data_IF_255285133804
#
_entry.id   IF_255285133804
#
_cell.length_a   1.000
_cell.length_b   1.000
_cell.length_c   1.000
_cell.angle_alpha   90.00
_cell.angle_beta   90.00
_cell.angle_gamma   90.00
#
_symmetry.space_group_name_H-M   'P 1'
#
loop_
_entity.id
_entity.type
_entity.pdbx_description
1 polymer ?
#
# COMPACT_ATOMS: atom_id res chain seq x y z
N UNK A 1 -45.97 13.71 8.04
CA UNK A 1 -44.98 14.04 7.54
C UNK A 1 -44.07 12.46 7.40
N UNK A 2 -43.58 12.14 6.35
CA UNK A 2 -42.88 10.90 6.03
C UNK A 2 -41.52 11.60 6.60
N UNK A 3 -40.25 10.46 7.21
CA UNK A 3 -38.71 10.46 7.31
C UNK A 3 -38.31 10.28 5.95
N UNK A 4 -37.69 11.54 5.31
CA UNK A 4 -37.32 11.30 4.46
C UNK A 4 -35.74 10.28 4.54
N UNK A 5 -35.94 8.50 4.62
CA UNK A 5 -34.51 7.63 4.84
C UNK A 5 -34.12 8.33 3.44
N UNK A 6 -33.42 8.68 2.80
CA UNK A 6 -32.44 8.59 2.20
C UNK A 6 -31.55 7.81 1.96
N UNK A 7 -31.85 6.68 0.88
CA UNK A 7 -30.74 5.24 1.68
C UNK A 7 -29.19 5.62 1.00
N UNK A 8 -28.47 5.09 1.74
CA UNK A 8 -27.19 5.32 2.13
C UNK A 8 -26.60 5.03 0.42
N UNK A 9 -25.53 6.17 0.35
CA UNK A 9 -25.26 6.29 -1.83
C UNK A 9 -24.37 5.11 -2.11
N UNK A 10 -24.68 4.47 -2.90
CA UNK A 10 -23.85 3.01 -3.22
C UNK A 10 -22.88 3.93 -4.12
N UNK A 11 -21.59 3.17 -3.80
CA UNK A 11 -20.41 3.59 -4.20
C UNK A 11 -19.25 4.71 -3.72
N UNK A 12 -18.57 4.15 -2.44
CA UNK A 12 -17.99 5.10 -1.68
C UNK A 12 -16.98 4.23 -2.35
N UNK A 13 -16.45 3.77 -2.93
CA UNK A 13 -14.95 3.06 -3.76
C UNK A 13 -14.74 3.54 -5.27
N UNK A 14 -14.57 5.09 -5.31
CA UNK A 14 -14.06 5.73 -6.34
C UNK A 14 -12.79 5.61 -6.22
N UNK A 15 -11.82 5.80 -5.60
CA UNK A 15 -10.47 5.96 -5.65
C UNK A 15 -10.08 5.14 -4.61
N UNK A 16 -8.35 4.72 -4.99
CA UNK A 16 -7.52 3.66 -3.79
C UNK A 16 -6.59 4.91 -3.98
N UNK A 17 -6.27 4.73 -2.91
CA UNK A 17 -4.99 5.83 -2.28
C UNK A 17 -3.80 5.02 -1.83
N UNK A 18 -2.68 6.02 -2.11
CA UNK A 18 -1.40 5.58 -1.35
C UNK A 18 -1.27 4.67 -0.47
N UNK A 19 -0.86 4.04 0.23
CA UNK A 19 -0.77 3.08 1.00
C UNK A 19 -2.29 2.49 2.04
N UNK A 20 -3.29 2.28 1.17
CA UNK A 20 -4.00 1.63 1.65
C UNK A 20 -3.72 0.14 1.73
N UNK A 21 -4.15 -0.49 2.58
CA UNK A 21 -3.91 -2.16 2.61
C UNK A 21 -5.24 -2.70 1.25
N UNK A 22 -4.49 -3.83 1.33
CA UNK A 22 -5.50 -4.77 0.71
C UNK A 22 -4.97 -6.19 0.89
N UNK A 23 -6.14 -6.76 1.26
CA UNK A 23 -5.81 -8.67 1.34
C UNK A 23 -5.85 -9.18 -0.52
N UNK A 24 -5.03 -9.99 -0.60
CA UNK A 24 -4.97 -10.36 -2.13
C UNK A 24 -5.34 -11.86 -1.76
N UNK A 25 -6.55 -11.95 -2.97
CA UNK A 25 -7.79 -13.19 -2.20
C UNK A 25 -7.44 -13.85 -3.60
N UNK A 26 -7.08 -14.03 -4.57
CA UNK A 26 -5.96 -14.37 -5.94
C UNK A 26 -5.56 -13.25 -6.99
N UNK A 27 -4.36 -14.63 -7.44
CA UNK A 27 -3.72 -14.01 -8.78
C UNK A 27 -3.61 -14.57 -9.96
N UNK A 28 -3.82 -13.82 -11.02
CA UNK A 28 -4.39 -14.78 -11.89
C UNK A 28 -3.05 -13.98 -13.44
N UNK A 29 -2.94 -14.51 -14.50
CA UNK A 29 -2.27 -13.91 -15.53
C UNK A 29 -1.08 -13.39 -15.05
N UNK A 30 -0.03 -14.11 -14.30
CA UNK A 30 1.42 -13.69 -14.57
C UNK A 30 2.22 -13.57 -15.60
N UNK A 31 2.54 -12.48 -16.08
CA UNK A 31 3.60 -12.05 -17.31
C UNK A 31 4.44 -11.44 -17.85
N UNK A 32 5.17 -11.45 -18.27
CA UNK A 32 6.06 -10.39 -18.98
C UNK A 32 5.41 -9.48 -19.77
N UNK A 33 5.84 -7.88 -19.83
CA UNK A 33 4.97 -7.13 -20.66
C UNK A 33 6.01 -5.73 -21.00
N UNK A 34 6.16 -4.99 -21.61
CA UNK A 34 7.21 -3.84 -21.53
C UNK A 34 8.50 -3.77 -20.73
N UNK A 35 9.18 -4.68 -20.88
CA UNK A 35 10.18 -5.39 -19.68
C UNK A 35 10.03 -5.05 -18.32
N UNK A 36 8.92 -5.44 -17.62
CA UNK A 36 8.34 -5.30 -16.51
C UNK A 36 7.25 -6.90 -16.45
N UNK A 37 7.29 -7.43 -15.00
CA UNK A 37 6.32 -8.41 -15.08
C UNK A 37 5.19 -7.61 -14.27
N UNK A 38 3.74 -8.64 -14.80
CA UNK A 38 2.73 -8.33 -14.58
C UNK A 38 2.04 -9.25 -13.55
N UNK A 39 0.44 -9.09 -12.65
CA UNK A 39 -0.34 -9.99 -12.68
C UNK A 39 -1.53 -8.90 -12.34
N UNK A 40 -2.10 -10.09 -12.85
CA UNK A 40 -4.12 -9.85 -12.61
C UNK A 40 -4.72 -10.25 -10.82
N UNK A 41 -4.94 -9.22 -10.39
CA UNK A 41 -5.07 -9.33 -8.79
C UNK A 41 -6.14 -8.79 -8.51
N UNK A 42 -7.12 -9.88 -7.68
CA UNK A 42 -7.87 -9.62 -6.93
C UNK A 42 -7.92 -9.55 -5.32
N UNK A 43 -8.51 -8.34 -5.32
CA UNK A 43 -8.05 -8.06 -3.83
C UNK A 43 -9.21 -7.54 -2.96
N UNK A 44 -9.21 -7.58 -1.54
CA UNK A 44 -10.41 -7.06 -1.29
C UNK A 44 -9.75 -5.89 -0.12
N UNK A 45 -10.46 -4.98 0.36
CA UNK A 45 -10.01 -3.92 0.83
C UNK A 45 -10.66 -3.49 2.32
N UNK A 46 -10.10 -4.01 3.61
CA UNK A 46 -11.36 -4.30 4.48
C UNK A 46 -11.06 -2.88 5.57
N UNK A 47 -10.68 -1.33 4.78
CA UNK A 47 -11.30 -0.21 5.19
C UNK A 47 -12.55 0.03 4.42
N UNK A 48 -12.84 -0.32 3.52
CA UNK A 48 -14.13 -0.03 2.50
C UNK A 48 -15.20 -1.22 2.39
N UNK A 49 -15.36 -1.65 3.94
CA UNK A 49 -16.46 -3.03 3.69
C UNK A 49 -16.22 -3.89 2.57
N UNK A 50 -14.94 -4.75 2.90
CA UNK A 50 -14.70 -5.92 2.20
C UNK A 50 -14.57 -5.87 0.41
N UNK A 51 -14.31 -4.67 0.31
CA UNK A 51 -14.79 -4.34 -1.19
C UNK A 51 -13.51 -5.12 -1.99
N UNK A 52 -14.12 -5.53 -2.96
CA UNK A 52 -13.34 -6.50 -3.92
C UNK A 52 -13.16 -5.93 -5.26
N UNK A 53 -11.66 -5.46 -5.21
CA UNK A 53 -11.37 -5.17 -6.40
C UNK A 53 -10.52 -6.35 -7.68
N UNK A 54 -10.65 -6.22 -9.00
CA UNK A 54 -9.32 -6.76 -9.65
C UNK A 54 -8.67 -5.81 -10.96
N UNK A 55 -7.11 -5.76 -10.26
CA UNK A 55 -6.35 -5.01 -11.09
C UNK A 55 -5.32 -5.91 -11.68
N UNK A 56 -4.64 -4.77 -12.39
CA UNK A 56 -3.39 -5.03 -12.95
C UNK A 56 -2.03 -4.84 -12.11
N UNK A 57 -1.38 -5.21 -11.46
CA UNK A 57 -0.41 -4.94 -10.48
C UNK A 57 0.80 -5.15 -11.37
N UNK A 58 1.62 -4.25 -10.73
CA UNK A 58 3.01 -4.06 -11.32
C UNK A 58 3.92 -5.04 -9.79
N UNK A 59 4.59 -6.19 -10.24
CA UNK A 59 4.89 -7.29 -9.49
C UNK A 59 7.09 -6.89 -9.03
N UNK A 60 7.49 -6.24 -10.17
CA UNK A 60 8.86 -5.90 -9.90
C UNK A 60 8.77 -4.56 -9.02
N UNK A 61 7.55 -4.14 -8.22
CA UNK A 61 7.42 -3.13 -6.80
C UNK A 61 7.94 -4.06 -5.43
N UNK A 62 7.23 -5.37 -5.45
CA UNK A 62 7.65 -6.03 -4.47
C UNK A 62 8.66 -6.17 -4.20
N UNK A 63 9.69 -6.74 -5.11
CA UNK A 63 10.90 -6.86 -4.23
C UNK A 63 11.82 -5.50 -4.40
N UNK A 64 11.86 -4.50 -4.72
CA UNK A 64 12.47 -3.48 -5.38
C UNK A 64 12.64 -2.68 -3.85
N UNK A 65 14.21 -1.73 -3.87
CA UNK A 65 14.02 -1.39 -2.41
C UNK A 65 13.54 0.03 -1.94
N UNK A 66 13.23 0.47 -3.50
CA UNK A 66 12.60 2.19 -3.60
C UNK A 66 10.64 1.35 -3.67
N UNK A 67 10.14 2.98 -2.92
CA UNK A 67 8.68 2.21 -2.80
C UNK A 67 7.71 2.40 -3.79
N UNK A 68 8.10 2.55 -5.16
CA UNK A 68 7.71 2.61 -6.76
C UNK A 68 8.87 2.31 -7.67
N UNK A 69 8.46 2.03 -8.46
CA UNK A 69 9.37 2.51 -9.66
C UNK A 69 9.97 3.27 -9.47
N UNK A 70 11.67 3.65 -9.92
CA UNK A 70 12.03 4.79 -10.11
C UNK A 70 12.13 5.70 -11.03
N UNK A 71 12.74 6.83 -11.65
CA UNK A 71 12.47 7.62 -12.33
C UNK A 71 12.14 7.25 -13.77
N UNK A 72 14.04 6.14 -13.64
CA UNK A 72 14.12 5.82 -14.96
C UNK A 72 13.74 4.47 -15.26
N UNK A 73 12.98 3.78 -14.68
CA UNK A 73 12.06 2.89 -14.88
C UNK A 73 10.73 3.27 -15.49
N UNK A 74 10.40 4.38 -14.62
CA UNK A 74 8.91 4.83 -15.32
C UNK A 74 9.11 5.53 -16.61
N UNK A 75 10.21 6.02 -16.68
CA UNK A 75 10.38 6.84 -18.07
C UNK A 75 10.90 4.97 -19.53
N UNK A 76 11.03 4.15 -19.09
CA UNK A 76 11.22 2.85 -19.37
C UNK A 76 10.11 2.64 -19.79
N UNK A 77 8.91 2.29 -18.66
CA UNK A 77 7.87 2.24 -18.93
C UNK A 77 6.66 3.10 -19.83
N UNK A 78 6.98 4.18 -19.50
CA UNK A 78 6.29 5.22 -20.54
C UNK A 78 6.58 4.87 -21.70
N UNK A 79 8.19 4.88 -22.41
CA UNK A 79 8.82 5.05 -23.92
C UNK A 79 8.09 3.67 -24.51
N UNK A 80 7.98 2.46 -23.55
CA UNK A 80 7.45 1.45 -23.98
C UNK A 80 6.19 1.23 -24.58
N UNK A 81 5.17 1.86 -23.65
CA UNK A 81 3.73 2.20 -23.73
C UNK A 81 3.42 2.88 -25.05
N UNK A 82 4.44 3.98 -25.11
CA UNK A 82 4.60 4.97 -26.05
C UNK A 82 4.53 4.22 -27.37
N UNK A 83 5.42 3.32 -27.33
CA UNK A 83 5.42 2.53 -28.64
C UNK A 83 4.36 1.95 -29.50
N UNK A 84 3.50 1.27 -28.38
CA UNK A 84 2.62 0.85 -28.96
C UNK A 84 1.32 1.58 -29.64
N UNK A 85 1.43 2.80 -29.56
CA UNK A 85 0.39 3.95 -30.40
C UNK A 85 1.30 4.56 -31.16
N UNK A 86 2.33 4.09 -31.64
CA UNK A 86 2.88 4.81 -32.55
C UNK A 86 2.12 5.25 -33.37
N UNK A 87 1.21 4.76 -34.39
CA UNK A 87 0.21 4.56 -35.06
C UNK A 87 -0.53 6.10 -35.32
N UNK A 88 -0.79 6.08 -34.12
CA UNK A 88 -2.09 7.24 -33.73
C UNK A 88 -0.84 9.19 -34.19
N UNK A 89 -1.31 9.21 -35.37
CA UNK A 89 -0.68 10.49 -35.72
C UNK A 89 -0.67 11.91 -34.72
N UNK A 90 -1.74 12.16 -33.86
CA UNK A 90 -2.17 12.90 -32.85
C UNK A 90 -1.39 12.74 -31.38
N UNK A 91 -0.43 13.50 -31.07
CA UNK A 91 -0.09 13.46 -29.75
C UNK A 91 -0.91 13.20 -28.77
N UNK A 92 -1.62 14.30 -29.05
CA UNK A 92 -2.74 14.27 -27.95
C UNK A 92 -3.58 13.10 -27.63
N UNK A 93 -4.01 13.07 -28.58
CA UNK A 93 -4.52 11.39 -28.94
C UNK A 93 -4.20 10.02 -28.23
N UNK A 94 -2.60 10.12 -28.74
CA UNK A 94 -2.24 9.33 -28.26
C UNK A 94 -1.72 9.52 -26.83
N UNK A 95 -1.48 10.56 -26.08
CA UNK A 95 -1.30 10.18 -24.26
C UNK A 95 -2.61 10.52 -24.12
N UNK A 96 -3.59 10.90 -24.61
CA UNK A 96 -4.88 10.08 -23.80
C UNK A 96 -5.09 8.55 -23.67
N UNK A 97 -4.73 7.68 -24.67
CA UNK A 97 -4.46 6.26 -24.35
C UNK A 97 -3.26 6.11 -23.63
N UNK A 98 -1.98 6.23 -23.24
CA UNK A 98 -1.32 6.33 -22.13
C UNK A 98 -1.77 6.52 -21.02
N UNK A 99 -2.34 7.33 -20.51
CA UNK A 99 -3.27 7.70 -19.63
C UNK A 99 -4.35 6.94 -18.98
N UNK A 100 -5.29 5.61 -20.42
CA UNK A 100 -5.67 4.88 -20.19
C UNK A 100 -5.28 3.70 -19.97
N UNK A 101 -4.26 3.53 -20.53
CA UNK A 101 -3.07 2.08 -20.74
C UNK A 101 -3.23 1.27 -19.40
N UNK A 102 -3.72 0.24 -19.44
CA UNK A 102 -3.56 -1.16 -18.40
C UNK A 102 -2.10 -1.17 -17.61
N UNK A 103 -1.29 -1.04 -18.45
CA UNK A 103 0.15 -1.36 -18.02
C UNK A 103 0.90 0.16 -17.35
N UNK A 104 0.55 0.85 -17.86
CA UNK A 104 1.15 2.29 -17.60
C UNK A 104 0.49 2.84 -16.12
N UNK A 105 -0.96 2.37 -16.08
CA UNK A 105 -2.31 2.70 -14.58
C UNK A 105 -1.99 1.04 -14.14
N UNK A 106 -0.72 0.29 -13.69
CA UNK A 106 -0.74 -0.98 -12.90
C UNK A 106 -0.41 -0.81 -11.86
N UNK A 107 -1.27 -0.95 -10.69
CA UNK A 107 -0.50 -0.72 -9.15
C UNK A 107 0.73 -1.22 -8.80
N UNK A 108 0.83 -0.60 -8.29
CA UNK A 108 2.56 -0.34 -7.64
C UNK A 108 2.49 -0.77 -6.45
N UNK A 109 2.69 -2.17 -5.83
CA UNK A 109 2.36 -2.61 -4.62
C UNK A 109 3.82 -2.83 -3.70
N UNK A 110 2.67 -3.14 -2.49
CA UNK A 110 4.27 -3.59 -1.22
C UNK A 110 3.38 -4.23 -0.73
N UNK A 111 4.70 -5.29 0.24
CA UNK A 111 4.08 -6.00 0.79
C UNK A 111 4.18 -5.34 1.96
N UNK A 112 3.08 -5.50 2.77
CA UNK A 112 2.55 -4.50 4.26
C UNK A 112 3.38 -5.61 5.47
N UNK A 113 4.09 -6.33 5.62
CA UNK A 113 4.28 -6.75 6.36
C UNK A 113 4.63 -6.28 7.82
N UNK A 114 4.99 -4.62 8.15
CA UNK A 114 5.35 -4.13 8.73
C UNK A 114 4.80 -2.65 8.31
N UNK A 115 4.80 -1.96 9.37
CA UNK A 115 4.11 -0.46 8.80
C UNK A 115 4.62 0.62 10.57
N UNK A 116 5.00 1.72 9.80
CA UNK A 116 5.65 2.15 10.84
C UNK A 116 4.60 2.85 12.03
N UNK A 117 4.68 3.60 12.98
CA UNK A 117 3.32 3.72 14.20
C UNK A 117 2.56 4.94 13.69
N UNK A 118 3.36 5.48 12.86
CA UNK A 118 2.41 6.56 11.98
C UNK A 118 1.53 6.33 11.11
N UNK A 119 1.43 4.87 10.69
CA UNK A 119 0.94 4.89 9.80
C UNK A 119 -0.46 3.70 10.32
N UNK A 120 0.36 2.77 11.57
CA UNK A 120 -0.94 2.24 12.46
C UNK A 120 -1.84 2.98 12.74
N UNK A 121 -1.50 4.04 12.99
CA UNK A 121 -2.93 5.44 13.63
C UNK A 121 -3.87 4.45 13.02
N UNK A 122 -4.86 5.01 13.96
CA UNK A 122 -6.53 3.78 13.79
C UNK A 122 -6.72 2.87 13.20
N UNK A 123 -5.50 1.39 13.12
CA UNK A 123 -6.15 -0.05 12.88
C UNK A 123 -5.70 -0.46 14.11
N UNK A 124 -6.40 -1.76 14.69
CA UNK A 124 -6.48 -2.23 15.85
C UNK A 124 -6.02 -3.66 15.31
N UNK A 125 -5.03 -4.80 15.77
CA UNK A 125 -4.66 -5.94 15.36
C UNK A 125 -4.81 -6.95 16.81
N UNK A 126 -5.36 -8.34 16.69
CA UNK A 126 -4.97 -9.02 18.22
C UNK A 126 -3.78 -9.05 18.66
N UNK A 127 -2.57 -8.95 17.75
CA UNK A 127 -1.06 -8.92 17.73
C UNK A 127 -0.03 -7.89 17.38
N UNK A 128 0.49 -7.25 18.42
CA UNK A 128 1.27 -6.27 17.60
C UNK A 128 2.90 -6.61 18.04
N UNK A 129 3.46 -6.57 17.26
CA UNK A 129 4.90 -6.79 17.47
C UNK A 129 6.17 -5.50 17.54
N UNK A 130 6.38 -5.18 18.19
CA UNK A 130 7.07 -3.60 18.61
C UNK A 130 8.58 -3.92 18.66
N UNK A 131 8.92 -3.31 17.20
CA UNK A 131 10.66 -3.58 17.10
C UNK A 131 10.86 -1.50 17.09
N UNK A 132 11.40 -1.01 18.56
CA UNK A 132 11.99 0.19 18.15
C UNK A 132 13.16 0.40 17.66
N UNK A 133 13.95 -0.33 16.77
CA UNK A 133 15.08 -0.10 16.22
C UNK A 133 16.58 0.45 16.83
N UNK A 134 17.21 1.08 16.50
CA UNK A 134 18.00 1.31 17.10
C UNK A 134 18.02 2.64 17.31
N UNK A 135 17.58 2.76 19.09
CA UNK A 135 17.63 3.95 19.99
C UNK A 135 18.27 3.90 21.22
N UNK A 136 18.74 5.04 21.36
CA UNK A 136 20.00 5.91 22.28
C UNK A 136 19.52 6.64 23.39
N UNK A 137 20.18 6.86 24.44
CA UNK A 137 18.82 7.36 25.38
C UNK A 137 18.98 8.55 25.35
N UNK A 138 19.62 9.54 24.20
CA UNK A 138 19.30 10.39 23.94
C UNK A 138 18.32 10.64 23.11
N UNK A 139 17.62 9.49 22.60
CA UNK A 139 16.28 9.38 21.58
C UNK A 139 15.47 9.38 21.91
N UNK A 140 14.93 8.83 23.94
CA UNK A 140 13.96 8.76 23.96
C UNK A 140 13.18 10.04 24.89
N UNK A 141 12.74 11.05 23.74
CA UNK A 141 12.12 12.41 24.33
C UNK A 141 10.67 11.79 24.16
N UNK A 142 10.07 13.33 24.65
CA UNK A 142 8.56 12.98 24.68
C UNK A 142 7.82 12.37 23.30
N UNK A 143 8.50 12.40 22.57
CA UNK A 143 7.60 12.28 21.04
C UNK A 143 7.85 10.56 20.65
N UNK A 144 8.86 9.92 21.07
CA UNK A 144 9.35 8.58 21.20
C UNK A 144 8.69 7.66 21.89
N UNK A 145 7.80 8.22 23.12
CA UNK A 145 6.79 7.70 24.37
C UNK A 145 5.35 8.03 23.93
N UNK A 146 5.31 8.89 23.13
CA UNK A 146 3.86 9.32 22.33
C UNK A 146 3.80 8.16 21.11
N UNK A 147 4.77 7.83 20.48
CA UNK A 147 4.75 6.71 19.32
C UNK A 147 4.22 5.42 19.93
N UNK A 148 5.49 5.39 20.82
CA UNK A 148 5.55 3.95 21.73
C UNK A 148 3.74 3.77 22.36
N UNK A 149 3.98 4.61 23.01
CA UNK A 149 2.11 4.54 23.36
C UNK A 149 1.20 4.22 22.36
N UNK A 150 1.62 4.78 20.68
CA UNK A 150 0.56 4.81 19.77
C UNK A 150 0.61 3.18 19.53
N UNK A 151 1.45 3.20 19.39
CA UNK A 151 2.28 1.27 19.27
C UNK A 151 1.58 0.40 19.52
N UNK A 152 1.54 0.37 21.32
CA UNK A 152 0.99 -0.50 22.00
C UNK A 152 -0.11 -0.45 22.07
N UNK A 153 -0.60 0.37 22.09
CA UNK A 153 -2.70 0.84 21.97
C UNK A 153 -2.94 0.56 20.37
N UNK A 154 -2.43 0.07 19.78
CA UNK A 154 -3.16 -0.83 18.68
C UNK A 154 -3.43 -2.28 18.76
N UNK A 155 -2.83 -2.83 19.92
CA UNK A 155 -3.06 -4.13 19.91
C UNK A 155 -4.24 -4.67 20.94
N UNK A 156 -4.81 -5.68 20.84
CA UNK A 156 -6.18 -5.92 21.05
C UNK A 156 -5.72 -6.92 22.59
N UNK A 157 -4.83 -7.99 21.86
CA UNK A 157 -5.01 -9.19 23.14
C UNK A 157 -3.84 -8.59 23.32
N UNK A 158 -2.30 -8.94 22.52
CA UNK A 158 -1.17 -8.92 22.71
C UNK A 158 -0.14 -7.92 22.65
N UNK A 159 0.55 -7.61 22.93
CA UNK A 159 2.08 -7.20 22.66
C UNK A 159 3.38 -7.78 22.70
N UNK A 160 4.24 -8.16 21.30
CA UNK A 160 5.48 -8.17 21.67
C UNK A 160 6.51 -7.37 21.31
N UNK A 161 7.44 -7.53 22.61
CA UNK A 161 8.67 -6.59 22.02
C UNK A 161 9.54 -7.28 21.75
N UNK A 162 10.05 -6.90 20.50
CA UNK A 162 11.01 -7.37 19.64
C UNK A 162 12.63 -6.60 19.75
N UNK A 163 13.42 -6.92 20.23
CA UNK A 163 15.04 -6.56 20.40
C UNK A 163 15.13 -5.60 21.49
N UNK A 164 14.02 -5.94 22.12
CA UNK A 164 14.33 -4.84 23.49
C UNK A 164 15.48 -5.11 24.63
N UNK A 165 15.99 -3.84 25.29
CA UNK A 165 17.22 -4.15 25.78
C UNK A 165 16.62 -4.71 26.86
N UNK A 166 17.50 -5.54 27.63
CA UNK A 166 17.45 -6.12 28.76
C UNK A 166 17.27 -5.49 30.12
N UNK A 167 18.29 -4.38 29.92
CA UNK A 167 18.15 -3.07 30.82
C UNK A 167 16.93 -2.24 31.27
N UNK A 168 16.39 -2.02 30.54
CA UNK A 168 14.27 -1.67 30.35
C UNK A 168 13.52 -2.58 30.71
N UNK A 169 13.84 -3.95 31.14
CA UNK A 169 12.80 -4.95 31.75
C UNK A 169 12.96 -5.49 33.10
N UNK A 170 13.95 -5.10 33.38
CA UNK A 170 14.78 -4.82 34.87
C UNK A 170 14.55 -5.05 35.89
N UNK A 171 13.25 -3.72 35.66
CA UNK A 171 12.96 -3.06 36.86
C UNK A 171 11.22 -3.59 37.27
N UNK A 172 10.71 -4.86 36.58
CA UNK A 172 9.44 -5.06 36.80
C UNK A 172 9.17 -6.53 37.94
#
# INVERSE_FOLDING_TARGET
PSPNTQPPSPNTFSFIANGDMAVVRRVRNVHEQHGFRFAEVTMTFPDYDDYELTATVLLDTLTSEAPALTREQQQLLYNKVLEDYADIPHKQDRLKKIKEDRYYNALQVKFAYAATCHKAQGGQWEHVYIDQGYITEDMLSPDYFRWLYTALTRATEQVYLVNWPDSALDDA
#
